data_IF_622241166418
#
_entry.id   IF_622241166418
#
_cell.length_a   1.000
_cell.length_b   1.000
_cell.length_c   1.000
_cell.angle_alpha   90.00
_cell.angle_beta   90.00
_cell.angle_gamma   90.00
#
_symmetry.space_group_name_H-M   'P 1'
#
loop_
_entity.id
_entity.type
_entity.pdbx_description
1 polymer ?
#
# COMPACT_ATOMS: atom_id res chain seq x y z
N UNK A 1 30.75 -1.84 19.70
CA UNK A 1 29.98 -0.97 20.35
C UNK A 1 28.79 -1.88 19.76
N UNK A 2 27.45 -2.12 19.84
CA UNK A 2 26.29 -2.10 19.54
C UNK A 2 26.41 -0.86 18.31
N UNK A 3 26.08 -1.47 16.93
CA UNK A 3 25.66 -0.94 16.15
C UNK A 3 24.25 -0.19 16.13
N UNK A 4 23.76 0.54 16.02
CA UNK A 4 22.20 0.92 15.72
C UNK A 4 21.68 0.68 14.15
N UNK A 5 20.60 -0.04 14.16
CA UNK A 5 20.76 -0.96 12.49
C UNK A 5 19.25 0.05 11.87
N UNK A 6 19.97 1.25 10.62
CA UNK A 6 18.47 1.50 10.76
C UNK A 6 18.09 1.20 9.23
N UNK A 7 18.61 0.26 8.85
CA UNK A 7 18.17 -0.90 7.75
C UNK A 7 17.04 -2.04 7.90
N UNK A 8 16.15 -2.03 7.24
CA UNK A 8 15.40 -3.17 6.86
C UNK A 8 16.07 -4.78 7.76
N UNK A 9 14.87 -5.24 8.27
CA UNK A 9 13.54 -5.52 8.15
C UNK A 9 13.29 -4.88 9.58
N UNK A 10 11.99 -4.52 10.19
CA UNK A 10 11.55 -3.30 11.02
C UNK A 10 11.82 -3.92 12.43
N UNK A 11 12.26 -5.39 12.42
CA UNK A 11 12.29 -6.01 13.78
C UNK A 11 14.22 -5.30 14.45
N UNK A 12 15.05 -5.25 13.40
CA UNK A 12 16.03 -4.55 13.45
C UNK A 12 16.99 -5.77 14.39
N UNK A 13 16.29 -7.00 14.70
CA UNK A 13 17.52 -8.28 14.96
C UNK A 13 16.93 -7.88 16.51
N UNK A 14 16.12 -7.24 17.35
CA UNK A 14 15.21 -7.40 18.32
C UNK A 14 14.62 -8.26 18.90
N UNK A 15 13.78 -8.35 17.82
CA UNK A 15 12.15 -9.30 18.07
C UNK A 15 12.29 -10.54 18.46
N UNK A 16 12.51 -10.88 20.25
CA UNK A 16 12.29 -11.73 20.73
C UNK A 16 11.64 -13.11 20.38
N UNK A 17 10.27 -12.57 19.94
CA UNK A 17 9.46 -13.25 18.99
C UNK A 17 10.00 -14.40 17.35
N UNK A 18 11.16 -13.80 17.20
CA UNK A 18 11.52 -14.73 16.16
C UNK A 18 12.45 -15.46 16.24
N UNK A 19 12.88 -15.81 17.22
CA UNK A 19 13.99 -16.35 18.22
C UNK A 19 12.98 -17.78 18.09
N UNK A 20 12.11 -18.26 18.44
CA UNK A 20 11.19 -19.46 17.98
C UNK A 20 10.67 -19.67 16.52
N UNK A 21 10.98 -18.75 15.64
CA UNK A 21 10.70 -18.62 14.18
C UNK A 21 10.69 -19.78 13.36
N UNK A 22 11.71 -20.97 13.46
CA UNK A 22 12.17 -22.05 12.41
C UNK A 22 10.98 -23.01 13.13
N UNK A 23 9.91 -22.93 13.96
CA UNK A 23 9.22 -23.98 14.67
C UNK A 23 7.64 -23.35 14.23
N UNK A 24 7.23 -22.07 13.42
CA UNK A 24 6.06 -21.68 13.00
C UNK A 24 6.51 -21.46 11.17
N UNK A 25 7.15 -22.12 10.69
CA UNK A 25 8.03 -22.25 9.31
C UNK A 25 7.30 -23.58 8.90
N UNK A 26 5.69 -23.37 8.47
CA UNK A 26 5.12 -24.77 8.15
C UNK A 26 4.13 -24.58 6.75
N UNK A 27 4.24 -25.24 6.14
CA UNK A 27 3.48 -25.45 4.70
C UNK A 27 2.25 -25.30 5.03
N UNK A 28 1.48 -25.69 4.34
CA UNK A 28 -0.38 -25.46 3.85
C UNK A 28 -0.64 -26.97 4.43
N UNK A 29 -1.13 -27.14 5.89
CA UNK A 29 -1.87 -28.22 6.62
C UNK A 29 -3.49 -27.69 6.97
N UNK A 30 -3.97 -28.96 6.84
CA UNK A 30 -5.45 -29.31 7.07
C UNK A 30 -6.05 -27.71 8.29
N UNK A 31 -5.28 -27.32 9.59
CA UNK A 31 -5.16 -26.21 10.49
C UNK A 31 -4.57 -25.16 10.27
N UNK A 32 -3.72 -25.12 9.48
CA UNK A 32 -2.87 -23.31 8.84
C UNK A 32 -3.85 -22.62 7.90
N UNK A 33 -4.30 -23.81 6.75
CA UNK A 33 -4.91 -22.91 5.73
C UNK A 33 -3.46 -22.56 4.55
N UNK A 34 -4.20 -21.87 3.75
CA UNK A 34 -3.74 -21.10 2.49
C UNK A 34 -4.16 -20.15 2.15
N UNK A 35 -2.62 -19.04 2.48
CA UNK A 35 -2.53 -18.29 2.12
C UNK A 35 -3.68 -17.22 0.85
N UNK A 36 -3.85 -18.12 -0.24
CA UNK A 36 -4.36 -17.82 -1.69
C UNK A 36 -6.13 -18.01 -1.08
N UNK A 37 -6.63 -18.87 -0.48
CA UNK A 37 -7.96 -19.10 -0.14
C UNK A 37 -8.76 -18.37 1.08
N UNK A 38 -7.35 -17.65 1.94
CA UNK A 38 -8.17 -16.91 3.03
C UNK A 38 -9.06 -17.70 3.95
N UNK A 39 -8.67 -19.27 4.57
CA UNK A 39 -8.81 -20.16 5.17
C UNK A 39 -7.82 -20.21 6.55
N UNK A 40 -8.48 -21.45 7.66
CA UNK A 40 -7.76 -21.64 8.85
C UNK A 40 -6.66 -20.22 9.39
N UNK A 41 -5.71 -20.48 9.79
CA UNK A 41 -4.88 -19.83 10.81
C UNK A 41 -4.74 -18.13 9.87
N UNK A 42 -4.50 -18.43 8.51
CA UNK A 42 -4.07 -17.62 7.71
C UNK A 42 -5.48 -16.89 7.86
N UNK A 43 -6.44 -17.10 7.34
CA UNK A 43 -7.83 -16.33 7.34
C UNK A 43 -7.86 -15.35 8.32
N UNK A 44 -8.06 -16.19 9.42
CA UNK A 44 -8.19 -15.58 10.30
C UNK A 44 -7.08 -14.28 11.15
N UNK A 45 -5.71 -14.70 10.85
CA UNK A 45 -5.17 -13.23 10.87
C UNK A 45 -5.17 -12.81 9.95
N UNK A 46 -5.47 -12.78 8.92
CA UNK A 46 -6.08 -11.86 7.45
C UNK A 46 -7.20 -10.54 8.13
N UNK A 47 -8.40 -11.57 8.97
CA UNK A 47 -9.78 -11.11 9.03
C UNK A 47 -8.91 -9.86 10.57
N UNK A 48 -8.20 -10.52 11.77
CA UNK A 48 -7.47 -9.74 12.86
C UNK A 48 -6.85 -8.74 12.16
N UNK A 49 -6.03 -8.75 11.38
CA UNK A 49 -5.30 -7.67 10.57
C UNK A 49 -5.93 -6.47 9.98
N UNK A 50 -7.09 -6.81 9.00
CA UNK A 50 -8.08 -6.03 8.51
C UNK A 50 -8.64 -4.81 9.66
N UNK A 51 -9.34 -5.56 10.79
CA UNK A 51 -9.76 -4.88 11.91
C UNK A 51 -9.08 -3.84 12.17
N UNK A 52 -7.88 -4.61 12.75
CA UNK A 52 -6.98 -3.61 13.58
C UNK A 52 -6.22 -2.53 12.59
N UNK A 53 -6.41 -2.58 11.36
CA UNK A 53 -5.99 -1.18 10.35
C UNK A 53 -7.27 -0.98 9.86
N UNK A 54 -8.20 -1.36 10.08
CA UNK A 54 -9.71 -0.25 9.77
C UNK A 54 -9.97 -0.37 8.76
N UNK A 55 -9.57 -1.70 8.23
CA UNK A 55 -9.56 -2.17 6.40
C UNK A 55 -10.85 -3.19 6.29
N UNK A 56 -11.60 -3.00 5.21
CA UNK A 56 -13.02 -4.68 5.00
C UNK A 56 -12.07 -5.59 4.92
N UNK A 57 -11.21 -5.71 3.84
CA UNK A 57 -10.07 -6.99 3.95
C UNK A 57 -8.85 -6.57 3.81
N UNK A 58 -7.63 -7.75 4.45
CA UNK A 58 -6.35 -7.48 4.46
C UNK A 58 -5.62 -8.82 3.78
N UNK A 59 -4.63 -8.58 3.02
CA UNK A 59 -4.07 -9.56 2.64
C UNK A 59 -2.41 -10.11 2.90
N UNK A 60 -1.97 -11.16 3.40
CA UNK A 60 -0.75 -10.91 3.65
C UNK A 60 0.00 -11.48 2.47
N UNK A 61 0.97 -10.61 2.27
CA UNK A 61 1.76 -10.54 1.14
C UNK A 61 3.43 -10.92 1.50
N UNK A 62 4.22 -12.11 0.77
CA UNK A 62 5.07 -13.03 0.88
C UNK A 62 6.59 -12.37 0.18
N UNK A 63 6.24 -11.22 -0.85
CA UNK A 63 6.61 -10.52 -2.32
C UNK A 63 6.63 -9.42 -2.15
N UNK A 64 6.82 -8.70 -0.94
CA UNK A 64 6.78 -7.42 -0.38
C UNK A 64 5.32 -6.53 -0.97
N UNK A 65 6.08 -5.01 -0.72
CA UNK A 65 4.94 -4.26 -1.30
C UNK A 65 4.75 -4.23 -3.07
N UNK A 66 5.59 -4.63 -3.86
CA UNK A 66 5.61 -4.14 -5.09
C UNK A 66 4.21 -5.50 -5.79
N UNK A 67 4.41 -6.31 -5.38
CA UNK A 67 3.37 -7.41 -5.57
C UNK A 67 1.77 -6.98 -4.91
N UNK A 68 2.00 -5.92 -3.96
CA UNK A 68 0.56 -5.16 -3.38
C UNK A 68 0.16 -4.52 -4.45
N UNK A 69 1.40 -3.32 -4.75
CA UNK A 69 1.08 -2.19 -5.79
C UNK A 69 0.69 -2.95 -7.11
N UNK A 70 1.29 -4.26 -8.05
CA UNK A 70 0.63 -4.68 -8.97
C UNK A 70 -0.63 -5.21 -9.15
N UNK A 71 -1.12 -5.79 -7.66
CA UNK A 71 -2.81 -6.49 -7.43
C UNK A 71 -3.28 -4.74 -7.23
N UNK A 72 -2.85 -4.11 -6.90
CA UNK A 72 -3.96 -2.43 -6.57
C UNK A 72 -4.08 -2.16 -7.96
N UNK A 73 -3.51 -1.85 -8.96
CA UNK A 73 -3.44 -1.23 -10.55
C UNK A 73 -3.94 -3.20 -10.92
N UNK A 74 -3.83 -3.86 -10.95
CA UNK A 74 -5.01 -5.18 -11.71
C UNK A 74 -6.05 -4.54 -11.43
N UNK A 75 -6.29 -4.61 -9.75
CA UNK A 75 -7.79 -4.19 -9.31
C UNK A 75 -8.34 -3.05 -10.11
N UNK A 76 -7.50 -2.20 -9.91
CA UNK A 76 -8.17 -0.69 -10.85
C UNK A 76 -8.71 -0.98 -12.42
N UNK A 77 -7.46 -1.55 -12.86
CA UNK A 77 -8.15 -2.15 -14.29
C UNK A 77 -9.04 -2.86 -14.68
N UNK A 78 -8.89 -3.83 -13.88
CA UNK A 78 -10.31 -4.39 -13.87
C UNK A 78 -11.80 -3.95 -13.42
N UNK A 79 -11.91 -3.24 -12.72
CA UNK A 79 -12.92 -1.88 -11.87
C UNK A 79 -13.08 -1.03 -13.23
N UNK A 80 -12.19 -0.90 -14.85
CA UNK A 80 -12.03 -0.26 -15.81
C UNK A 80 -11.19 0.82 -15.95
N UNK A 81 -10.34 1.14 -15.16
CA UNK A 81 -9.46 2.08 -15.54
C UNK A 81 -8.48 1.84 -16.68
N UNK A 82 -8.18 2.66 -17.74
CA UNK A 82 -7.05 2.30 -18.44
C UNK A 82 -6.36 3.20 -18.45
N UNK A 83 -6.16 4.21 -17.31
CA UNK A 83 -5.07 5.22 -17.34
C UNK A 83 -4.75 5.33 -15.56
N UNK A 84 -3.32 5.06 -15.41
CA UNK A 84 -3.29 5.75 -13.59
C UNK A 84 -2.53 7.32 -13.67
N UNK A 85 -2.82 7.79 -12.91
CA UNK A 85 -2.35 9.20 -12.83
C UNK A 85 -2.02 8.99 -11.36
N UNK A 86 -0.08 9.06 -11.59
CA UNK A 86 0.64 8.79 -10.40
C UNK A 86 2.15 10.09 -10.50
N UNK A 87 2.33 9.92 -9.30
CA UNK A 87 4.05 10.50 -9.59
C UNK A 87 4.98 10.23 -10.31
N UNK A 88 5.43 11.38 -10.61
CA UNK A 88 7.01 10.79 -11.49
C UNK A 88 8.08 9.71 -10.58
N UNK A 89 8.18 9.75 -9.25
CA UNK A 89 9.25 9.80 -8.31
C UNK A 89 8.11 7.96 -8.05
N UNK A 90 7.31 8.02 -8.21
CA UNK A 90 6.71 6.58 -7.89
C UNK A 90 7.31 5.71 -7.85
N UNK A 91 7.39 4.40 -7.18
CA UNK A 91 8.08 2.78 -7.15
C UNK A 91 7.81 2.55 -8.50
N UNK A 92 9.09 1.76 -9.01
CA UNK A 92 8.91 1.52 -10.64
C UNK A 92 8.13 0.03 -10.23
N UNK A 93 7.88 -0.21 -9.26
CA UNK A 93 6.64 -1.12 -9.63
C UNK A 93 5.57 -0.98 -9.64
N UNK A 94 4.90 0.09 -10.05
CA UNK A 94 4.08 0.78 -10.31
C UNK A 94 4.23 1.13 -11.90
N UNK A 95 5.24 1.42 -12.50
CA UNK A 95 5.51 1.67 -13.76
C UNK A 95 5.86 0.56 -14.52
N UNK A 96 6.41 -0.49 -13.79
CA UNK A 96 6.28 -1.97 -14.43
C UNK A 96 5.12 -2.65 -14.50
N UNK A 97 4.02 -2.36 -13.06
CA UNK A 97 2.48 -2.71 -13.55
C UNK A 97 1.73 -2.37 -15.00
N UNK A 98 2.13 -0.77 -14.80
CA UNK A 98 1.21 -0.35 -15.65
C UNK A 98 1.92 -0.72 -16.90
N UNK A 99 2.82 -0.89 -17.18
CA UNK A 99 3.52 -1.25 -18.44
C UNK A 99 2.59 -2.91 -19.21
N UNK A 100 2.96 -3.98 -18.61
CA UNK A 100 2.32 -5.11 -18.27
C UNK A 100 0.70 -5.30 -18.08
N UNK A 101 0.24 -4.60 -17.43
CA UNK A 101 -1.30 -4.36 -17.10
C UNK A 101 -2.12 -3.92 -18.46
N UNK A 102 -1.02 -3.25 -19.26
CA UNK A 102 -1.77 -2.05 -20.62
C UNK A 102 -2.60 -1.09 -20.17
N UNK A 103 -1.86 -0.48 -18.79
CA UNK A 103 -2.28 0.53 -18.00
C UNK A 103 -1.73 1.85 -18.77
N UNK A 104 -1.77 3.08 -19.78
CA UNK A 104 -1.53 4.19 -19.22
C UNK A 104 -1.18 5.18 -18.40
N UNK A 105 0.02 5.23 -18.21
CA UNK A 105 0.61 6.25 -17.25
C UNK A 105 0.57 7.15 -17.54
N UNK A 106 -0.04 8.53 -16.75
CA UNK A 106 -0.21 10.14 -16.45
C UNK A 106 0.83 10.51 -15.02
N UNK A 107 1.62 10.46 -16.22
CA UNK A 107 2.83 11.10 -14.62
C UNK A 107 2.57 12.36 -14.19
N UNK A 108 2.30 12.66 -13.29
CA UNK A 108 2.17 14.15 -12.26
C UNK A 108 3.63 14.98 -11.98
N UNK A 109 4.10 15.84 -11.81
CA UNK A 109 5.50 16.39 -11.73
C UNK A 109 5.48 16.71 -10.61
N UNK A 110 6.72 16.29 -9.21
CA UNK A 110 7.11 16.22 -8.15
C UNK A 110 7.72 18.04 -8.15
N UNK A 111 7.37 18.76 -7.26
CA UNK A 111 7.78 19.89 -7.02
C UNK A 111 9.05 19.43 -6.07
N UNK A 112 10.22 20.18 -6.44
CA UNK A 112 11.12 19.79 -5.47
C UNK A 112 11.68 21.14 -4.63
N UNK A 113 11.66 20.57 -3.06
CA UNK A 113 12.11 21.40 -1.93
C UNK A 113 13.41 20.55 -1.38
N UNK A 114 14.46 21.99 -1.63
CA UNK A 114 16.07 21.33 -0.76
C UNK A 114 16.59 20.22 -1.51
N UNK A 115 15.79 20.31 -2.70
CA UNK A 115 16.66 18.88 -3.25
C UNK A 115 16.10 17.67 -2.86
N UNK A 116 14.60 17.81 -2.59
CA UNK A 116 13.96 16.95 -2.47
C UNK A 116 12.46 17.01 -3.29
N UNK A 117 12.06 15.63 -3.74
CA UNK A 117 10.74 15.32 -4.25
C UNK A 117 9.98 15.81 -3.34
N UNK A 118 8.70 16.11 -3.48
CA UNK A 118 7.67 16.31 -2.51
C UNK A 118 6.37 15.62 -3.04
N UNK A 119 5.07 15.11 -2.79
CA UNK A 119 3.99 14.49 -3.01
C UNK A 119 3.29 15.67 -4.18
N UNK A 120 2.72 15.43 -5.30
CA UNK A 120 1.91 16.12 -6.02
C UNK A 120 0.81 16.40 -5.14
N UNK A 121 0.68 17.90 -5.93
CA UNK A 121 -0.54 18.40 -5.05
C UNK A 121 -2.38 17.83 -5.20
N UNK A 122 -2.78 17.83 -4.45
CA UNK A 122 -4.78 17.30 -4.92
C UNK A 122 -5.27 17.76 -6.26
N UNK A 123 -4.65 19.57 -6.30
CA UNK A 123 -5.01 20.19 -7.30
C UNK A 123 -4.41 19.63 -8.74
N UNK A 124 -3.58 19.25 -8.66
CA UNK A 124 -2.89 18.22 -9.99
C UNK A 124 -3.02 17.23 -10.91
N UNK A 125 -3.65 16.47 -9.58
CA UNK A 125 -4.30 15.21 -9.52
C UNK A 125 -6.04 15.82 -10.12
N UNK A 126 -6.84 16.60 -9.77
CA UNK A 126 -7.86 17.03 -9.92
C UNK A 126 -8.10 17.58 -11.26
N UNK A 127 -6.87 18.15 -11.84
CA UNK A 127 -6.61 18.81 -12.99
C UNK A 127 -6.61 17.40 -14.17
N UNK A 128 -5.76 16.17 -13.52
CA UNK A 128 -5.62 15.29 -14.46
C UNK A 128 -6.87 14.51 -14.66
N UNK A 129 -7.58 13.88 -13.78
CA UNK A 129 -8.47 13.57 -13.13
C UNK A 129 -9.38 14.36 -14.36
N UNK A 130 -9.53 15.42 -14.70
CA UNK A 130 -10.58 16.18 -15.41
C UNK A 130 -10.00 16.10 -17.31
N UNK A 131 -8.87 15.77 -17.06
CA UNK A 131 -8.51 15.44 -18.71
C UNK A 131 -8.94 13.98 -18.78
N UNK A 132 -8.19 13.00 -18.02
CA UNK A 132 -8.79 11.71 -18.36
C UNK A 132 -9.72 10.96 -17.11
N UNK A 133 -11.08 11.11 -18.00
CA UNK A 133 -11.99 10.51 -16.73
C UNK A 133 -12.01 8.75 -17.14
N UNK A 134 -12.19 8.31 -15.87
CA UNK A 134 -12.11 6.76 -15.65
C UNK A 134 -10.73 6.78 -14.85
N UNK A 135 -9.88 7.70 -15.22
CA UNK A 135 -8.57 7.48 -14.76
C UNK A 135 -8.46 6.93 -13.08
N UNK A 136 -7.68 5.54 -12.60
CA UNK A 136 -7.51 6.00 -11.08
C UNK A 136 -5.56 6.93 -10.87
N UNK A 137 -5.85 7.33 -9.19
CA UNK A 137 -4.74 8.03 -9.08
C UNK A 137 -4.25 7.19 -7.84
N UNK A 138 -2.90 6.87 -8.27
CA UNK A 138 -1.82 6.47 -7.40
C UNK A 138 -0.95 7.66 -6.68
N UNK A 139 -0.96 7.28 -5.72
CA UNK A 139 0.32 7.98 -4.87
C UNK A 139 1.00 7.30 -3.61
N UNK A 140 2.24 7.63 -3.68
CA UNK A 140 3.20 6.84 -2.43
C UNK A 140 2.90 8.00 -1.25
N UNK A 141 2.68 7.29 -0.31
CA UNK A 141 2.83 8.07 0.88
C UNK A 141 2.60 7.62 2.57
N UNK A 142 3.56 8.02 3.33
CA UNK A 142 4.72 8.44 3.19
C UNK A 142 5.58 8.20 2.01
N UNK A 143 6.37 9.45 0.97
CA UNK A 143 7.41 8.78 0.42
C UNK A 143 8.83 8.32 1.35
N UNK A 144 9.60 7.93 0.46
CA UNK A 144 11.24 7.51 0.90
C UNK A 144 11.58 8.16 2.03
N UNK A 145 11.28 9.87 1.78
CA UNK A 145 11.82 10.80 2.53
C UNK A 145 11.00 11.32 3.71
N UNK A 146 9.62 10.25 3.82
CA UNK A 146 9.12 10.52 5.13
C UNK A 146 7.93 11.74 4.57
N UNK A 147 7.53 12.10 3.54
CA UNK A 147 6.55 13.29 3.24
C UNK A 147 5.47 12.36 2.75
N UNK A 148 4.28 13.05 2.90
CA UNK A 148 2.72 12.63 3.12
C UNK A 148 1.74 13.81 2.51
N UNK A 149 1.73 12.49 1.28
CA UNK A 149 0.85 13.63 0.23
C UNK A 149 -0.63 14.24 0.89
N UNK A 150 -1.44 14.94 0.54
CA UNK A 150 -2.44 15.37 1.19
C UNK A 150 -3.48 14.23 0.94
N UNK A 151 -3.52 13.13 1.38
CA UNK A 151 -4.69 12.38 1.13
C UNK A 151 -6.39 13.15 1.25
N UNK A 152 -6.74 13.29 2.49
CA UNK A 152 -7.76 13.99 2.27
C UNK A 152 -8.32 14.81 1.19
N UNK A 153 -7.58 15.69 0.54
CA UNK A 153 -8.10 16.16 -0.36
C UNK A 153 -7.80 15.47 -1.98
N UNK A 154 -6.59 14.66 -1.89
CA UNK A 154 -6.60 13.52 -2.99
C UNK A 154 -8.17 12.80 -3.07
N UNK A 155 -8.38 12.33 -1.67
CA UNK A 155 -9.77 11.25 -1.46
C UNK A 155 -11.03 12.21 -2.10
N UNK A 156 -11.40 13.69 -1.90
CA UNK A 156 -11.85 14.46 -2.22
C UNK A 156 -12.35 14.52 -4.21
N UNK A 157 -10.76 14.73 -4.40
CA UNK A 157 -10.92 15.29 -5.88
C UNK A 157 -11.54 13.62 -6.51
N UNK A 158 -11.20 12.56 -6.16
CA UNK A 158 -11.39 11.23 -6.37
C UNK A 158 -12.87 10.83 -6.67
N UNK A 159 -13.30 11.23 -5.59
CA UNK A 159 -14.65 11.44 -4.99
C UNK A 159 -15.75 12.35 -6.27
N UNK A 160 -15.45 13.09 -6.15
CA UNK A 160 -15.68 13.99 -7.47
C UNK A 160 -15.98 13.70 -8.61
N UNK A 161 -14.98 12.78 -9.05
CA UNK A 161 -15.14 12.07 -10.58
C UNK A 161 -15.26 10.69 -10.33
N UNK A 162 -15.70 9.90 -9.49
CA UNK A 162 -15.55 8.56 -9.10
C UNK A 162 -14.49 7.68 -9.50
N UNK A 163 -13.47 8.04 -8.83
CA UNK A 163 -11.85 7.60 -9.48
C UNK A 163 -11.61 6.86 -8.35
N UNK A 164 -10.55 5.82 -8.52
CA UNK A 164 -10.13 4.82 -7.41
C UNK A 164 -8.93 5.91 -7.02
N UNK A 165 -8.79 6.40 -5.65
CA UNK A 165 -7.52 6.34 -4.96
C UNK A 165 -6.89 5.15 -4.24
N UNK A 166 -5.53 4.66 -5.12
CA UNK A 166 -4.71 3.80 -4.53
C UNK A 166 -3.79 4.39 -4.32
N UNK A 167 -3.49 3.68 -2.81
CA UNK A 167 -1.88 4.68 -1.66
C UNK A 167 -0.71 3.56 -1.53
N UNK A 168 0.33 3.34 -2.18
CA UNK A 168 1.48 2.58 -1.80
C UNK A 168 1.74 3.50 -0.32
N UNK A 169 1.42 3.28 0.74
CA UNK A 169 2.14 3.45 1.86
C UNK A 169 2.77 2.03 2.56
N UNK A 170 4.16 1.84 1.58
CA UNK A 170 4.85 1.06 2.16
C UNK A 170 6.04 1.52 2.83
N UNK A 171 5.72 2.36 3.53
CA UNK A 171 7.17 3.05 4.92
C UNK A 171 5.99 3.63 5.66
N UNK A 172 4.55 3.58 5.59
CA UNK A 172 3.47 4.38 6.37
C UNK A 172 2.24 3.67 7.14
N UNK A 173 2.96 1.85 6.97
CA UNK A 173 2.09 1.39 8.66
C UNK A 173 2.07 1.89 9.63
N UNK A 174 3.35 2.24 10.29
CA UNK A 174 3.25 2.34 11.83
C UNK A 174 2.15 4.15 12.04
N UNK A 175 2.01 5.03 10.95
CA UNK A 175 1.39 5.59 11.34
C UNK A 175 -0.52 5.50 11.73
N UNK A 176 -0.80 4.45 11.43
CA UNK A 176 -1.80 3.77 11.85
C UNK A 176 -2.02 3.56 13.51
N UNK A 177 -0.65 3.51 14.26
CA UNK A 177 -0.36 3.42 15.59
C UNK A 177 -0.10 4.51 16.31
N UNK A 178 0.37 5.90 15.53
CA UNK A 178 0.74 7.07 16.38
C UNK A 178 -0.15 7.92 16.34
N UNK A 179 -0.74 8.14 17.39
CA UNK A 179 -1.80 9.22 17.70
C UNK A 179 -1.62 10.67 17.39
N UNK A 180 -0.49 10.95 16.76
CA UNK A 180 -0.21 12.45 16.46
C UNK A 180 -0.27 12.00 14.95
N UNK A 181 -0.03 10.95 14.57
CA UNK A 181 0.01 10.94 12.77
C UNK A 181 -1.15 10.15 12.19
N UNK A 182 -1.81 9.73 12.86
CA UNK A 182 -2.99 8.69 12.45
C UNK A 182 -3.91 9.35 11.41
N UNK A 183 -3.56 10.47 11.80
CA UNK A 183 -4.77 11.42 10.51
C UNK A 183 -4.09 11.33 8.85
N UNK A 184 -2.65 11.02 8.14
CA UNK A 184 -2.39 10.42 7.42
C UNK A 184 -1.69 9.33 7.21
N UNK A 185 -2.63 8.36 8.02
CA UNK A 185 -2.45 6.73 7.34
C UNK A 185 -3.80 6.68 6.19
N UNK A 186 -3.28 5.84 5.13
CA UNK A 186 -3.62 5.69 4.12
C UNK A 186 -5.11 4.79 4.18
N UNK A 187 -5.23 4.16 4.87
CA UNK A 187 -6.65 3.30 5.20
C UNK A 187 -7.64 4.64 5.58
N UNK A 188 -7.14 5.71 6.16
CA UNK A 188 -8.44 6.46 6.36
C UNK A 188 -9.11 6.51 5.02
N UNK A 189 -8.43 7.20 4.07
CA UNK A 189 -8.68 7.37 2.58
C UNK A 189 -8.63 6.78 1.37
N UNK A 190 -8.33 5.81 0.99
CA UNK A 190 -8.00 5.17 -0.10
C UNK A 190 -9.04 3.91 -0.16
N UNK A 191 -8.92 3.94 -1.56
CA UNK A 191 -9.56 2.13 -1.86
C UNK A 191 -9.19 1.00 -1.41
N UNK A 192 -7.44 1.07 -1.84
CA UNK A 192 -6.73 0.28 -1.51
C UNK A 192 -5.68 0.68 -1.20
N UNK A 193 -4.44 -0.05 -0.51
CA UNK A 193 -3.53 0.40 0.24
C UNK A 193 -2.74 -0.66 0.44
N UNK A 194 -1.37 -0.53 0.19
CA UNK A 194 0.07 -1.48 0.56
C UNK A 194 0.63 -0.94 1.81
N UNK A 195 0.69 -1.84 2.60
CA UNK A 195 1.89 -1.09 3.70
C UNK A 195 3.01 -2.30 3.93
N UNK A 196 3.91 -1.98 4.13
CA UNK A 196 5.48 -2.64 4.27
C UNK A 196 5.58 -2.98 5.30
N UNK A 197 5.02 -4.33 6.13
CA UNK A 197 5.02 -4.31 7.27
C UNK A 197 6.65 -4.86 7.52
N UNK A 198 7.51 -5.03 7.08
CA UNK A 198 8.69 -5.17 7.06
C UNK A 198 9.52 -4.37 7.15
N UNK A 199 9.14 -3.13 6.82
CA UNK A 199 9.80 -2.02 6.69
C UNK A 199 9.29 -0.99 8.17
N UNK A 200 8.13 -1.09 8.83
CA UNK A 200 8.47 -0.34 9.94
C UNK A 200 7.75 -1.25 11.05
N UNK A 201 6.96 -2.27 10.73
CA UNK A 201 6.95 -3.21 12.05
C UNK A 201 7.41 -4.59 12.38
N UNK A 202 7.62 -5.03 13.28
CA UNK A 202 7.88 -6.42 13.52
C UNK A 202 8.25 -7.46 12.99
N UNK A 203 8.17 -7.64 11.68
CA UNK A 203 7.81 -8.92 10.49
C UNK A 203 9.70 -8.98 10.00
N UNK A 204 9.00 -10.47 9.21
CA UNK A 204 10.08 -10.69 8.26
C UNK A 204 10.37 -10.15 6.61
N UNK A 205 11.02 -9.54 6.37
CA UNK A 205 11.48 -9.54 4.94
C UNK A 205 10.97 -10.63 4.12
N UNK A 206 9.89 -10.58 3.09
CA UNK A 206 9.49 -9.28 2.48
C UNK A 206 7.69 -8.95 2.82
N UNK A 207 8.20 -9.21 3.96
CA UNK A 207 6.53 -9.15 4.46
C UNK A 207 5.87 -7.77 3.86
N UNK A 208 4.33 -7.70 3.70
CA UNK A 208 3.74 -6.58 3.41
C UNK A 208 1.80 -7.09 3.07
N UNK A 209 1.03 -5.95 3.87
CA UNK A 209 -0.12 -6.43 3.71
C UNK A 209 -0.71 -5.17 2.66
N UNK A 210 -1.94 -5.76 1.69
CA UNK A 210 -2.50 -5.48 1.46
C UNK A 210 -4.14 -5.18 1.64
N UNK A 211 -4.36 -3.89 1.58
CA UNK A 211 -5.58 -3.67 2.30
C UNK A 211 -6.85 -2.95 1.53
N UNK A 212 -7.85 -3.38 1.96
CA UNK A 212 -9.23 -2.27 0.98
C UNK A 212 -10.10 -1.73 1.74
N UNK A 213 -10.96 -0.57 1.33
CA UNK A 213 -11.76 -0.17 2.13
C UNK A 213 -13.26 -0.85 1.70
N UNK A 214 -13.20 -1.49 0.43
CA UNK A 214 -14.42 -1.87 -0.08
C UNK A 214 -14.25 -3.76 -0.65
N UNK A 215 -14.75 -4.33 0.51
CA UNK A 215 -15.09 -6.13 -0.02
C UNK A 215 -15.39 -6.05 -1.51
N UNK A 216 -16.03 -5.44 -2.33
CA UNK A 216 -16.36 -5.14 -3.76
C UNK A 216 -14.69 -5.06 -4.60
N UNK A 217 -13.51 -4.65 -3.88
CA UNK A 217 -12.42 -4.90 -4.52
C UNK A 217 -11.94 -5.92 -4.36
N UNK A 218 -12.33 -6.48 -3.41
CA UNK A 218 -11.36 -8.03 -2.69
C UNK A 218 -11.60 -8.64 -3.62
N UNK A 219 -12.65 -9.22 -4.87
CA UNK A 219 -12.77 -9.96 -5.87
C UNK A 219 -11.81 -10.09 -6.99
N UNK A 220 -10.78 -8.43 -7.09
CA UNK A 220 -10.00 -8.50 -7.93
C UNK A 220 -8.41 -8.07 -7.69
N UNK A 221 -8.00 -8.55 -5.90
CA UNK A 221 -7.16 -8.71 -5.48
C UNK A 221 -6.60 -10.24 -5.05
#
# INVERSE_FOLDING_TARGET
GPSTRFHMPGHKGSCRALSAGARCDITELPFSGCLGDGSGVIGRAQEDIAELLGAAFAEILTDGSSVGVWAMLYAARAAGAREVILPRNAHKSAYSACAVLGLRPVPLENPARGGVFVPPSAKQAEEALGREPGAAVFVTSPDYFGACADLPALRRACDARGALLLVDGAHGAFLRFDAAASDRYAGKYADLWVDGSHKTMATLTQGALLCGRDRRLHVYV
#
